data_IF_036081790961
#
_entry.id   IF_036081790961
#
_cell.length_a   1.000
_cell.length_b   1.000
_cell.length_c   1.000
_cell.angle_alpha   90.00
_cell.angle_beta   90.00
_cell.angle_gamma   90.00
#
_symmetry.space_group_name_H-M   'P 1'
#
loop_
_entity.id
_entity.type
_entity.pdbx_description
1 polymer ?
#
# COMPACT_ATOMS: atom_id res chain seq x y z
N UNK A 1 3.81 10.53 -16.33
CA UNK A 1 3.33 9.78 -17.35
C UNK A 1 2.79 11.09 -18.58
N UNK A 2 3.48 11.97 -18.61
CA UNK A 2 2.80 13.00 -19.55
C UNK A 2 3.29 12.32 -21.01
N UNK A 3 4.24 11.37 -21.17
CA UNK A 3 5.22 11.64 -22.25
C UNK A 3 4.89 11.00 -23.38
N UNK A 4 3.76 9.90 -23.24
CA UNK A 4 3.65 8.87 -24.53
C UNK A 4 2.31 8.68 -24.33
N UNK A 5 1.24 8.77 -25.16
CA UNK A 5 -0.26 8.30 -25.65
C UNK A 5 -0.44 7.08 -25.32
N UNK A 6 0.40 6.00 -25.44
CA UNK A 6 -0.14 4.59 -24.98
C UNK A 6 0.02 4.22 -23.49
N UNK A 7 0.77 4.96 -22.72
CA UNK A 7 0.78 5.01 -21.39
C UNK A 7 -0.31 5.94 -20.68
N UNK A 8 -1.49 6.54 -21.45
CA UNK A 8 -2.37 7.17 -20.77
C UNK A 8 -4.03 6.02 -21.06
N UNK A 9 -3.36 4.87 -21.79
CA UNK A 9 -4.64 4.19 -22.27
C UNK A 9 -5.40 3.63 -20.90
N UNK A 10 -6.90 3.57 -20.35
CA UNK A 10 -7.11 3.31 -19.31
C UNK A 10 -6.70 1.41 -18.98
N UNK A 11 -6.85 1.24 -17.91
CA UNK A 11 -6.44 -0.32 -17.52
C UNK A 11 -4.81 -0.23 -17.78
N UNK A 12 -4.24 -0.01 -18.68
CA UNK A 12 -2.56 0.81 -19.06
C UNK A 12 -1.61 1.81 -18.22
N UNK A 13 -2.52 2.62 -17.76
CA UNK A 13 -2.43 3.82 -17.23
C UNK A 13 -2.00 3.51 -15.48
N UNK A 14 -2.87 2.41 -15.02
CA UNK A 14 -2.86 2.39 -13.83
C UNK A 14 -1.52 1.30 -12.98
N UNK A 15 -1.69 0.27 -13.98
CA UNK A 15 -0.52 -0.21 -13.61
C UNK A 15 0.82 0.37 -13.69
N UNK A 16 0.99 1.26 -14.62
CA UNK A 16 2.15 2.52 -15.07
C UNK A 16 2.48 3.33 -13.98
N UNK A 17 1.08 3.78 -13.51
CA UNK A 17 1.41 4.90 -12.19
C UNK A 17 1.60 4.42 -10.49
N UNK A 18 1.13 2.81 -10.49
CA UNK A 18 1.35 2.06 -9.54
C UNK A 18 2.86 1.89 -9.11
N UNK A 19 3.76 1.77 -10.62
CA UNK A 19 4.59 1.55 -10.69
C UNK A 19 6.08 2.66 -10.07
N UNK A 20 5.14 3.59 -10.97
CA UNK A 20 6.29 4.91 -10.59
C UNK A 20 5.98 5.51 -9.50
N UNK A 21 4.70 5.07 -8.50
CA UNK A 21 4.54 5.49 -7.44
C UNK A 21 5.37 4.79 -6.25
N UNK A 22 5.49 3.42 -6.64
CA UNK A 22 6.52 2.43 -6.10
C UNK A 22 7.86 3.01 -6.25
N UNK A 23 8.59 2.93 -7.32
CA UNK A 23 9.85 3.22 -7.17
C UNK A 23 10.08 4.81 -6.77
N UNK A 24 8.97 5.95 -6.65
CA UNK A 24 9.06 7.11 -5.58
C UNK A 24 8.87 6.68 -4.77
N UNK A 25 8.50 5.77 -3.71
CA UNK A 25 8.08 5.77 -2.73
C UNK A 25 9.26 4.94 -2.10
N UNK A 26 9.87 3.50 -2.52
CA UNK A 26 11.21 3.24 -1.81
C UNK A 26 12.33 4.38 -2.14
N UNK A 27 12.42 4.96 -3.41
CA UNK A 27 13.09 6.00 -3.26
C UNK A 27 13.36 7.09 -1.55
N UNK A 28 12.17 7.43 -1.57
CA UNK A 28 12.06 8.14 -0.20
C UNK A 28 12.48 7.73 0.64
N UNK A 29 11.75 6.41 0.71
CA UNK A 29 12.31 5.47 2.48
C UNK A 29 14.06 5.33 2.49
N UNK A 30 14.19 4.93 1.39
CA UNK A 30 15.69 4.67 1.51
C UNK A 30 16.62 6.47 1.80
N UNK A 31 15.89 7.39 1.14
CA UNK A 31 16.50 8.62 1.19
C UNK A 31 16.44 9.09 2.75
N UNK A 32 15.44 8.70 3.38
CA UNK A 32 14.80 9.03 4.80
C UNK A 32 15.59 8.44 5.61
N UNK A 33 16.19 7.02 5.35
CA UNK A 33 16.95 6.14 6.39
C UNK A 33 18.15 6.82 6.14
N UNK A 34 19.30 7.35 5.41
CA UNK A 34 20.05 7.74 5.09
C UNK A 34 20.29 9.48 5.95
N UNK A 35 19.47 9.65 5.85
CA UNK A 35 19.35 11.11 6.31
C UNK A 35 19.20 10.96 8.29
N UNK A 36 18.66 9.93 8.31
CA UNK A 36 18.11 9.87 9.95
C UNK A 36 19.91 9.04 10.62
N UNK A 37 20.07 8.38 9.64
CA UNK A 37 21.79 7.79 10.32
C UNK A 37 23.00 8.73 10.18
N UNK A 38 22.49 9.61 9.07
CA UNK A 38 23.23 10.93 9.10
C UNK A 38 23.63 11.76 10.49
N UNK A 39 22.03 11.74 10.83
CA UNK A 39 21.93 13.06 12.22
C UNK A 39 21.89 12.52 13.57
N UNK A 40 21.52 11.03 13.51
CA UNK A 40 21.61 9.96 14.80
C UNK A 40 22.58 9.04 14.18
N UNK A 41 23.80 9.65 14.89
CA UNK A 41 24.87 8.53 15.03
C UNK A 41 24.81 7.73 15.61
N UNK A 42 24.23 6.74 15.27
CA UNK A 42 23.82 5.28 15.84
C UNK A 42 25.14 4.18 15.94
N UNK A 43 25.69 4.44 17.24
CA UNK A 43 26.81 3.89 18.02
C UNK A 43 26.32 2.06 17.59
N UNK A 44 27.15 1.36 16.62
CA UNK A 44 27.00 0.26 15.70
C UNK A 44 27.27 -1.13 17.32
N UNK A 45 25.97 -1.64 17.13
CA UNK A 45 26.13 -2.42 18.51
C UNK A 45 27.43 -3.45 18.38
N UNK A 46 27.89 -4.53 19.54
CA UNK A 46 29.20 -5.45 19.46
C UNK A 46 28.48 -6.84 18.32
N UNK A 47 27.74 -6.54 17.93
CA UNK A 47 27.32 -7.54 16.89
C UNK A 47 27.30 -7.04 15.69
N UNK A 48 27.13 -5.85 15.17
CA UNK A 48 27.58 -4.90 14.45
C UNK A 48 28.66 -4.95 13.71
N UNK A 49 29.85 -4.70 14.81
CA UNK A 49 31.21 -4.44 14.42
C UNK A 49 31.74 -6.07 14.43
N UNK A 50 31.43 -6.99 14.78
CA UNK A 50 31.32 -8.13 14.77
C UNK A 50 31.39 -8.41 12.60
N UNK A 51 30.05 -8.47 12.81
CA UNK A 51 29.54 -8.76 11.15
C UNK A 51 30.65 -7.21 10.27
N UNK A 52 30.54 -6.54 10.56
CA UNK A 52 31.50 -5.22 10.04
C UNK A 52 32.93 -6.15 9.65
N UNK A 53 33.77 -6.57 10.49
CA UNK A 53 34.86 -7.03 10.90
C UNK A 53 35.13 -8.40 9.60
N UNK A 54 33.53 -9.10 9.62
CA UNK A 54 33.58 -10.78 8.59
C UNK A 54 33.39 -10.06 7.16
N UNK A 55 32.30 -9.36 6.82
CA UNK A 55 32.16 -8.33 5.69
C UNK A 55 32.11 -7.07 5.17
N UNK A 56 33.25 -6.37 6.00
CA UNK A 56 34.14 -4.80 5.45
C UNK A 56 32.80 -4.07 5.24
N UNK A 57 33.38 -2.95 4.70
CA UNK A 57 32.41 -1.58 3.93
C UNK A 57 30.80 -2.49 3.33
N UNK A 58 31.15 -3.92 2.63
CA UNK A 58 29.84 -4.53 2.01
C UNK A 58 28.80 -4.57 2.82
N UNK A 59 28.53 -4.38 3.79
CA UNK A 59 27.94 -5.65 5.27
C UNK A 59 26.50 -4.48 5.27
N UNK A 60 26.29 -3.23 4.92
CA UNK A 60 24.97 -2.12 4.60
C UNK A 60 24.48 -3.02 3.76
N UNK A 61 25.09 -3.01 2.04
CA UNK A 61 23.74 -3.82 1.52
C UNK A 61 24.19 -4.69 1.72
N UNK A 62 24.80 -6.05 1.97
CA UNK A 62 24.42 -7.24 2.46
C UNK A 62 23.18 -7.34 2.99
N UNK A 63 22.87 -6.86 4.30
CA UNK A 63 21.67 -6.42 5.31
C UNK A 63 20.72 -6.21 4.63
N UNK A 64 20.79 -5.06 3.87
CA UNK A 64 19.28 -4.40 3.00
C UNK A 64 19.03 -5.86 2.06
N UNK A 65 20.20 -5.90 1.09
CA UNK A 65 19.27 -6.91 0.19
C UNK A 65 18.77 -8.37 1.25
N UNK A 66 19.91 -8.67 1.86
CA UNK A 66 19.34 -9.84 2.83
C UNK A 66 17.90 -9.51 3.22
N UNK A 67 17.29 -8.62 4.25
CA UNK A 67 15.78 -8.46 4.73
C UNK A 67 14.89 -7.96 3.66
N UNK A 68 15.17 -7.46 2.51
CA UNK A 68 14.72 -7.35 1.16
C UNK A 68 14.26 -8.69 0.56
N UNK A 69 14.98 -9.35 0.26
CA UNK A 69 14.77 -10.88 0.06
C UNK A 69 13.82 -11.60 0.79
N UNK A 70 14.39 -11.61 2.22
CA UNK A 70 13.59 -12.10 2.98
C UNK A 70 11.83 -11.82 3.47
N UNK A 71 11.83 -10.66 3.28
CA UNK A 71 10.63 -10.01 3.57
C UNK A 71 9.57 -10.09 2.17
N UNK A 72 10.24 -10.67 0.70
CA UNK A 72 9.69 -10.83 -0.25
C UNK A 72 9.43 -12.33 0.02
N UNK A 73 10.56 -13.01 0.36
CA UNK A 73 9.99 -14.30 1.04
C UNK A 73 9.05 -14.71 1.77
N UNK A 74 9.02 -13.79 2.98
CA UNK A 74 7.75 -14.22 3.87
C UNK A 74 6.47 -13.89 3.29
N UNK A 75 6.36 -12.35 2.33
CA UNK A 75 5.14 -12.22 1.91
C UNK A 75 4.52 -13.02 1.04
N UNK A 76 5.65 -13.71 0.03
CA UNK A 76 4.91 -14.91 -0.65
C UNK A 76 4.19 -16.05 0.14
N UNK A 77 5.16 -16.49 0.77
CA UNK A 77 5.00 -17.62 2.01
C UNK A 77 3.14 -16.98 2.57
N UNK A 78 3.64 -16.53 3.47
CA UNK A 78 2.02 -15.36 3.80
C UNK A 78 0.85 -15.44 3.33
N UNK A 79 1.42 -14.73 1.93
CA UNK A 79 -0.03 -14.19 1.40
C UNK A 79 -0.59 -15.09 -0.20
N UNK A 80 0.51 -15.99 -0.70
CA UNK A 80 0.25 -15.99 -1.69
C UNK A 80 0.32 -17.92 -1.76
N UNK A 81 1.21 -18.48 -1.00
CA UNK A 81 1.38 -20.32 -0.72
C UNK A 81 0.15 -20.14 0.19
N UNK A 82 0.27 -19.83 1.02
CA UNK A 82 -0.14 -19.98 2.53
C UNK A 82 -1.68 -20.26 2.34
N UNK A 83 -2.45 -19.08 1.58
CA UNK A 83 -3.92 -19.08 1.59
C UNK A 83 -3.90 -20.00 0.77
N UNK A 84 -3.32 -20.10 -0.58
CA UNK A 84 -3.67 -20.99 -1.68
C UNK A 84 -3.35 -22.87 -0.88
N UNK A 85 -2.52 -22.76 -0.04
CA UNK A 85 -2.63 -24.34 0.87
C UNK A 85 -3.41 -25.05 1.46
N UNK A 86 -3.96 -23.72 2.57
CA UNK A 86 -4.88 -24.20 3.25
C UNK A 86 -6.13 -24.18 2.48
N UNK A 87 -6.71 -23.49 1.42
CA UNK A 87 -7.91 -23.42 0.40
C UNK A 87 -7.87 -25.16 -0.32
N UNK A 88 -7.10 -25.22 -0.31
CA UNK A 88 -6.98 -26.96 -1.03
C UNK A 88 -7.69 -27.56 -0.19
N UNK A 89 -7.58 -27.74 1.41
CA UNK A 89 -8.46 -28.69 2.15
C UNK A 89 -10.00 -28.62 1.55
N UNK A 90 -10.28 -27.55 0.96
CA UNK A 90 -11.79 -26.80 0.73
C UNK A 90 -12.31 -27.98 -0.11
N UNK A 91 -11.22 -28.87 -0.99
CA UNK A 91 -11.64 -29.81 -1.66
C UNK A 91 -12.24 -31.33 -1.22
N UNK A 92 -11.61 -31.34 0.13
CA UNK A 92 -12.26 -32.23 0.96
C UNK A 92 -13.55 -32.16 0.78
N UNK A 93 -14.47 -31.14 0.45
CA UNK A 93 -15.98 -30.62 1.06
C UNK A 93 -16.59 -30.17 -0.31
N UNK A 94 -15.96 -29.83 -1.33
CA UNK A 94 -16.55 -29.62 -2.25
C UNK A 94 -15.32 -29.67 -3.54
N UNK A 95 -15.92 -30.04 -4.70
CA UNK A 95 -15.27 -30.23 -6.08
C UNK A 95 -15.70 -28.71 -6.99
N UNK A 96 -16.27 -27.71 -6.58
CA UNK A 96 -16.31 -27.01 -6.76
C UNK A 96 -15.36 -25.65 -7.05
N UNK A 97 -14.78 -25.22 -8.21
CA UNK A 97 -13.60 -24.47 -8.24
C UNK A 97 -14.23 -23.10 -7.94
N UNK A 98 -15.43 -22.54 -8.11
CA UNK A 98 -15.39 -21.13 -7.67
C UNK A 98 -15.10 -21.49 -6.11
N UNK A 99 -16.22 -22.20 -5.79
CA UNK A 99 -16.43 -21.83 -4.11
C UNK A 99 -14.91 -22.22 -3.44
N UNK A 100 -14.12 -23.11 -4.08
CA UNK A 100 -12.49 -22.93 -3.46
C UNK A 100 -11.60 -21.62 -3.71
N UNK A 101 -12.09 -21.13 -4.62
CA UNK A 101 -11.23 -20.34 -5.00
C UNK A 101 -11.86 -18.78 -4.60
N UNK A 102 -13.12 -18.51 -4.21
CA UNK A 102 -13.73 -17.91 -2.85
C UNK A 102 -13.33 -17.96 -1.45
N UNK A 103 -12.52 -19.39 -1.19
CA UNK A 103 -12.30 -19.37 0.21
C UNK A 103 -11.01 -18.86 0.25
N UNK A 104 -10.09 -19.46 -0.99
CA UNK A 104 -9.04 -18.85 -0.85
C UNK A 104 -8.62 -17.52 -1.12
N UNK A 105 -10.14 -16.49 -1.94
CA UNK A 105 -10.03 -15.19 -1.35
C UNK A 105 -10.37 -14.58 -0.55
N UNK A 106 -10.82 -15.24 0.57
CA UNK A 106 -11.81 -14.90 1.62
C UNK A 106 -10.47 -14.90 3.01
N UNK A 107 -9.49 -16.03 2.61
CA UNK A 107 -8.94 -16.33 3.93
C UNK A 107 -7.58 -15.34 3.22
N UNK A 108 -7.07 -15.22 2.11
CA UNK A 108 -6.28 -13.72 1.66
C UNK A 108 -6.55 -12.41 2.49
N UNK A 109 -8.25 -12.36 2.41
CA UNK A 109 -8.91 -11.02 3.17
C UNK A 109 -8.05 -11.22 4.50
N UNK A 110 -8.64 -12.18 4.82
CA UNK A 110 -8.65 -12.80 6.83
C UNK A 110 -7.34 -12.73 7.04
N UNK A 111 -6.10 -13.21 6.33
CA UNK A 111 -4.98 -12.80 7.08
C UNK A 111 -4.32 -11.75 6.60
N UNK A 112 -5.02 -10.85 5.58
CA UNK A 112 -4.15 -9.59 5.16
C UNK A 112 -4.52 -8.68 6.81
N UNK A 113 -6.11 -8.64 6.76
CA UNK A 113 -6.30 -8.01 8.22
C UNK A 113 -5.97 -8.48 9.50
N UNK A 114 -6.06 -9.69 9.89
CA UNK A 114 -4.95 -10.16 11.03
C UNK A 114 -3.52 -9.55 10.94
N UNK A 115 -2.66 -9.50 10.02
CA UNK A 115 -1.24 -9.02 9.73
C UNK A 115 -1.49 -7.44 10.09
N UNK A 116 -2.32 -6.48 9.52
CA UNK A 116 -2.23 -5.24 9.67
C UNK A 116 -2.95 -5.18 11.33
N UNK A 117 -3.91 -5.46 12.05
CA UNK A 117 -3.67 -5.60 13.30
C UNK A 117 -2.62 -6.09 14.15
N UNK A 118 -2.06 -7.26 13.76
CA UNK A 118 -0.95 -7.09 14.79
C UNK A 118 0.36 -6.57 14.33
N UNK A 119 0.12 -5.60 13.44
CA UNK A 119 1.75 -4.96 12.79
C UNK A 119 1.37 -3.75 13.59
N UNK A 120 -0.01 -3.43 13.59
CA UNK A 120 -0.21 -2.07 14.01
C UNK A 120 -0.53 -1.86 15.63
N UNK A 121 -0.02 -3.00 16.17
CA UNK A 121 0.54 -2.62 17.94
C UNK A 121 2.00 -2.85 17.86
N UNK A 122 2.21 -2.48 16.93
CA UNK A 122 4.21 -2.13 17.16
C UNK A 122 4.30 -0.93 17.43
N UNK A 123 5.21 0.08 18.06
CA UNK A 123 5.11 1.66 18.43
C UNK A 123 5.58 1.97 17.16
N UNK A 124 6.55 2.01 16.31
CA UNK A 124 6.98 2.32 14.96
C UNK A 124 5.76 2.05 14.17
N UNK A 125 5.19 1.09 13.59
CA UNK A 125 3.90 1.07 12.65
C UNK A 125 3.00 1.65 12.99
N UNK A 126 2.83 1.92 14.00
CA UNK A 126 2.08 3.01 15.17
C UNK A 126 2.15 4.30 14.61
N UNK A 127 3.21 4.87 14.60
CA UNK A 127 4.06 6.34 14.46
C UNK A 127 3.61 6.32 12.97
N UNK A 128 4.38 5.35 11.73
CA UNK A 128 4.14 5.95 10.82
C UNK A 128 2.50 5.79 10.51
N UNK A 129 1.37 5.00 11.02
CA UNK A 129 0.01 5.51 10.91
C UNK A 129 -0.51 6.58 11.40
N UNK A 130 0.34 7.14 12.33
CA UNK A 130 0.26 8.96 12.67
C UNK A 130 0.43 9.44 11.66
N UNK A 131 1.69 9.24 10.96
CA UNK A 131 2.20 10.17 9.86
C UNK A 131 1.02 9.70 8.93
N UNK A 132 0.19 9.02 8.21
CA UNK A 132 -0.58 8.46 7.61
C UNK A 132 -1.68 9.62 8.25
N UNK A 133 -2.77 9.43 8.89
CA UNK A 133 -3.27 10.14 9.63
C UNK A 133 -3.49 11.85 9.28
N UNK A 134 -1.83 12.09 9.87
CA UNK A 134 -1.78 13.57 9.64
C UNK A 134 -2.04 13.95 8.05
N UNK A 135 -1.10 13.06 6.92
CA UNK A 135 -1.38 13.09 5.46
C UNK A 135 -2.51 13.67 5.08
N UNK A 136 -3.59 12.68 5.99
CA UNK A 136 -5.03 12.39 5.31
C UNK A 136 -5.76 13.73 5.73
N UNK A 137 -5.10 14.63 6.66
CA UNK A 137 -6.33 15.45 7.18
C UNK A 137 -5.33 16.96 6.63
N UNK A 138 -4.08 16.84 6.53
CA UNK A 138 -3.56 17.97 5.67
C UNK A 138 -4.10 18.47 4.26
N UNK A 139 -4.42 17.11 3.54
CA UNK A 139 -4.91 16.95 1.96
C UNK A 139 -6.93 17.47 2.62
N UNK A 140 -7.14 16.91 3.20
CA UNK A 140 -8.63 16.95 3.46
C UNK A 140 -8.62 19.19 3.95
N UNK A 141 -7.87 19.62 4.68
CA UNK A 141 -7.92 20.52 4.83
C UNK A 141 -7.50 21.97 3.38
N UNK A 142 -6.67 20.99 2.18
CA UNK A 142 -6.23 21.25 1.41
C UNK A 142 -7.25 21.72 0.69
N UNK A 143 -8.13 20.00 0.22
CA UNK A 143 -9.39 19.96 -0.39
C UNK A 143 -10.85 21.14 0.07
N UNK A 144 -10.81 21.48 1.18
CA UNK A 144 -11.61 22.47 1.80
C UNK A 144 -11.11 23.66 1.69
N UNK A 145 -10.38 24.01 0.89
CA UNK A 145 -9.61 25.18 0.36
C UNK A 145 -9.02 26.18 1.68
N UNK A 146 -8.57 25.50 2.73
CA UNK A 146 -8.72 26.38 4.18
C UNK A 146 -6.85 26.26 4.19
N UNK A 147 -6.32 27.67 4.58
CA UNK A 147 -5.05 27.72 5.03
C UNK A 147 -4.16 26.34 5.54
N UNK A 148 -3.33 25.94 5.38
CA UNK A 148 -2.88 24.90 6.14
C UNK A 148 -1.95 25.29 7.19
N UNK A 149 -2.62 25.21 8.41
CA UNK A 149 -1.87 25.56 9.48
C UNK A 149 -2.38 24.07 10.04
N UNK A 150 -1.82 23.93 11.27
CA UNK A 150 -2.29 22.65 12.18
C UNK A 150 -3.49 22.88 12.51
N UNK A 151 -4.03 23.96 12.70
CA UNK A 151 -5.14 24.28 13.39
C UNK A 151 -6.28 24.13 12.63
N UNK A 152 -6.24 23.89 11.28
CA UNK A 152 -7.35 23.94 10.67
C UNK A 152 -7.18 22.83 10.39
N UNK A 153 -5.76 21.56 9.84
CA UNK A 153 -5.99 20.45 9.84
C UNK A 153 -6.12 19.37 10.59
N UNK A 154 -6.16 19.67 11.97
CA UNK A 154 -6.53 18.70 13.34
C UNK A 154 -8.09 18.38 12.81
N UNK A 155 -8.64 19.35 12.64
CA UNK A 155 -10.63 19.07 12.65
C UNK A 155 -11.13 17.92 11.53
N UNK A 156 -9.96 18.10 10.93
CA UNK A 156 -10.72 16.44 9.73
C UNK A 156 -10.36 15.53 9.76
N UNK A 157 -10.98 14.35 9.57
CA UNK A 157 -10.57 13.01 9.82
C UNK A 157 -9.55 12.33 9.06
N UNK A 158 -8.92 11.26 9.71
CA UNK A 158 -8.03 10.34 9.37
C UNK A 158 -8.22 9.57 8.15
N UNK A 159 -10.11 9.71 8.01
CA UNK A 159 -10.45 8.86 6.85
C UNK A 159 -10.45 9.37 5.58
N UNK A 160 -9.77 8.97 4.04
CA UNK A 160 -9.98 9.72 3.49
C UNK A 160 -9.96 8.40 1.97
N UNK A 161 -11.13 8.59 1.46
CA UNK A 161 -11.89 7.89 0.27
C UNK A 161 -10.98 7.99 -1.01
N UNK A 162 -9.60 8.71 -1.28
CA UNK A 162 -8.45 8.41 -2.10
C UNK A 162 -7.57 7.58 -1.77
N UNK A 163 -7.36 7.51 -0.77
CA UNK A 163 -5.91 6.82 -0.67
C UNK A 163 -5.67 5.52 -0.67
N UNK A 164 -4.42 4.80 -0.45
CA UNK A 164 -4.17 4.11 -1.37
C UNK A 164 -4.27 2.88 -0.66
N UNK A 165 -4.74 2.27 1.23
CA UNK A 165 -4.80 1.93 1.55
C UNK A 165 -6.91 1.31 0.67
N UNK A 166 -6.86 2.01 0.19
CA UNK A 166 -8.59 1.52 -0.23
C UNK A 166 -7.96 0.95 -1.77
N UNK A 167 -7.27 1.08 -2.45
CA UNK A 167 -6.82 1.25 -3.44
C UNK A 167 -6.02 -0.67 -3.61
N UNK A 168 -5.67 -1.61 -2.41
CA UNK A 168 -5.30 -2.34 -1.78
C UNK A 168 -5.98 -3.26 -1.71
N UNK A 169 -7.28 -2.75 -1.03
CA UNK A 169 -8.39 -3.57 -0.93
C UNK A 169 -9.13 -4.05 -1.64
N UNK A 170 -9.73 -2.86 -3.34
CA UNK A 170 -10.32 -3.06 -4.25
C UNK A 170 -9.48 -3.67 -4.90
N UNK A 171 -7.90 -3.85 -4.95
CA UNK A 171 -7.11 -4.98 -5.29
C UNK A 171 -7.45 -6.49 -5.40
N UNK A 172 -7.25 -6.23 -4.00
CA UNK A 172 -8.10 -8.02 -3.14
C UNK A 172 -9.17 -8.31 -3.96
N UNK A 173 -10.15 -7.55 -4.02
CA UNK A 173 -11.87 -8.20 -4.06
C UNK A 173 -12.07 -7.94 -5.77
N UNK A 174 -10.85 -7.00 -6.27
CA UNK A 174 -10.93 -7.82 -7.91
C UNK A 174 -10.10 -8.90 -7.90
N UNK A 175 -9.08 -9.32 -7.44
CA UNK A 175 -8.20 -10.48 -7.30
C UNK A 175 -9.14 -11.78 -7.64
N UNK A 176 -10.04 -11.30 -6.16
CA UNK A 176 -11.07 -12.49 -5.51
C UNK A 176 -11.84 -12.68 -7.17
N UNK A 177 -12.62 -11.82 -7.65
CA UNK A 177 -13.63 -12.04 -9.06
C UNK A 177 -12.74 -12.62 -9.52
N UNK A 178 -11.58 -11.89 -10.42
CA UNK A 178 -10.90 -12.42 -11.65
C UNK A 178 -10.48 -14.09 -11.28
N UNK A 179 -9.72 -13.81 -10.45
CA UNK A 179 -9.11 -15.64 -9.98
C UNK A 179 -10.46 -16.82 -9.86
N UNK A 180 -11.83 -16.06 -9.31
CA UNK A 180 -12.83 -16.86 -9.22
C UNK A 180 -12.77 -17.94 -10.38
N UNK A 181 -13.01 -17.10 -11.63
CA UNK A 181 -13.28 -17.97 -13.23
C UNK A 181 -12.24 -18.69 -13.35
N UNK A 182 -10.71 -18.77 -12.73
CA UNK A 182 -9.78 -19.51 -13.25
C UNK A 182 -9.62 -21.26 -12.61
N UNK A 183 -9.55 -22.20 -13.35
CA UNK A 183 -9.00 -23.41 -13.08
C UNK A 183 -8.13 -23.39 -11.96
N UNK A 184 -8.49 -25.01 -11.64
CA UNK A 184 -7.72 -25.35 -10.58
C UNK A 184 -6.35 -26.24 -10.91
N UNK A 185 -5.11 -26.02 -11.83
CA UNK A 185 -4.30 -26.76 -11.95
C UNK A 185 -3.58 -26.78 -11.00
N UNK A 186 -1.92 -27.55 -11.37
CA UNK A 186 -0.92 -27.41 -10.52
C UNK A 186 -0.55 -25.92 -9.72
N UNK A 187 0.23 -26.34 -8.26
CA UNK A 187 0.33 -25.14 -7.71
C UNK A 187 1.36 -24.21 -8.67
N UNK A 188 2.30 -24.86 -9.82
CA UNK A 188 3.29 -23.39 -10.68
C UNK A 188 2.73 -22.86 -11.53
N UNK A 189 1.50 -23.56 -11.98
CA UNK A 189 0.58 -23.18 -13.16
C UNK A 189 -0.51 -21.79 -12.53
N UNK A 190 -0.94 -21.87 -11.25
CA UNK A 190 -1.55 -20.98 -10.16
C UNK A 190 -0.74 -19.74 -10.08
N UNK A 191 0.12 -19.89 -9.95
CA UNK A 191 1.24 -18.83 -9.10
C UNK A 191 1.65 -18.29 -10.57
N UNK A 192 1.72 -18.59 -11.86
CA UNK A 192 2.21 -17.92 -13.10
C UNK A 192 1.18 -17.12 -13.31
N UNK A 193 0.24 -18.20 -13.45
CA UNK A 193 -1.47 -17.25 -13.98
C UNK A 193 -1.36 -15.78 -13.23
N UNK A 194 -1.32 -16.56 -12.01
CA UNK A 194 -1.55 -14.57 -11.02
C UNK A 194 -0.52 -14.15 -11.20
N UNK A 195 0.39 -14.48 -11.73
CA UNK A 195 1.61 -12.84 -11.83
C UNK A 195 1.53 -12.16 -12.96
N UNK A 196 0.75 -13.05 -14.50
CA UNK A 196 0.63 -12.87 -15.56
C UNK A 196 -0.79 -11.90 -15.12
N UNK A 197 -1.72 -12.03 -14.47
CA UNK A 197 -2.41 -11.37 -14.45
C UNK A 197 -2.73 -10.15 -13.27
N UNK A 198 -1.74 -10.01 -12.94
CA UNK A 198 -1.36 -9.08 -11.58
C UNK A 198 -1.27 -7.45 -12.43
N UNK A 199 -1.00 -6.64 -13.99
CA UNK A 199 -1.10 -6.12 -14.62
C UNK A 199 -2.42 -5.61 -14.83
N UNK A 200 -3.67 -6.82 -15.05
CA UNK A 200 -4.82 -6.90 -15.33
C UNK A 200 -5.74 -6.46 -14.21
N UNK A 201 -5.38 -7.02 -12.89
CA UNK A 201 -5.98 -7.12 -11.47
C UNK A 201 -5.89 -5.27 -11.07
N UNK A 202 -4.37 -4.77 -11.51
CA UNK A 202 -3.89 -3.46 -10.40
C UNK A 202 -5.05 -2.64 -12.13
N UNK A 203 -4.86 -2.70 -13.04
CA UNK A 203 -5.32 -1.95 -14.36
C UNK A 203 -6.68 -2.03 -13.86
N UNK A 204 -7.79 -2.51 -13.74
CA UNK A 204 -9.13 -2.88 -13.02
C UNK A 204 -9.50 -1.65 -11.86
N UNK A 205 -8.34 -2.67 -11.04
CA UNK A 205 -8.41 -1.68 -9.63
C UNK A 205 -8.49 -0.01 -9.31
N UNK A 206 -7.60 0.02 -10.42
CA UNK A 206 -7.26 1.76 -10.59
C UNK A 206 -8.01 2.70 -11.55
N UNK A 207 -8.87 1.93 -12.30
CA UNK A 207 -10.47 2.88 -12.49
C UNK A 207 -11.05 2.48 -12.05
N UNK A 208 -11.21 1.50 -11.03
CA UNK A 208 -12.53 1.46 -10.03
C UNK A 208 -12.27 2.45 -9.47
N UNK A 209 -11.26 2.86 -8.31
CA UNK A 209 -10.82 3.69 -7.33
C UNK A 209 -11.24 5.02 -8.14
N UNK A 210 -10.70 5.49 -9.40
CA UNK A 210 -10.85 6.45 -9.69
C UNK A 210 -12.40 7.15 -10.22
N UNK A 211 -13.04 6.20 -10.47
CA UNK A 211 -14.46 5.88 -10.93
C UNK A 211 -14.68 6.21 -9.49
N UNK A 212 -14.33 6.17 -8.16
CA UNK A 212 -15.11 5.93 -7.13
C UNK A 212 -14.23 7.67 -6.42
N UNK A 213 -13.79 7.85 -6.83
CA UNK A 213 -13.15 9.43 -6.57
C UNK A 213 -13.85 10.58 -7.55
N UNK A 214 -14.40 10.25 -7.82
CA UNK A 214 -15.21 11.01 -9.41
C UNK A 214 -17.12 10.60 -9.12
N UNK A 215 -17.23 10.00 -8.23
CA UNK A 215 -18.87 9.68 -8.14
C UNK A 215 -19.34 10.20 -7.37
N UNK A 216 -20.29 10.50 -6.68
CA UNK A 216 -21.57 10.27 -5.23
C UNK A 216 -22.49 9.02 -5.76
N UNK A 217 -22.33 8.38 -6.24
CA UNK A 217 -22.87 7.20 -6.39
C UNK A 217 -22.74 6.12 -4.76
N UNK A 218 -23.61 6.23 -4.93
CA UNK A 218 -24.23 5.04 -3.13
C UNK A 218 -24.10 3.67 -3.26
N UNK A 219 -23.70 3.07 -4.37
CA UNK A 219 -23.04 1.83 -4.70
C UNK A 219 -21.85 1.33 -5.27
N UNK A 220 -21.31 2.71 -5.52
CA UNK A 220 -19.39 2.79 -5.65
C UNK A 220 -18.98 3.42 -3.97
N UNK A 221 -19.64 4.13 -3.58
CA UNK A 221 -19.08 4.01 -2.19
C UNK A 221 -19.42 3.20 -1.25
N UNK A 222 -20.91 2.03 -0.98
CA UNK A 222 -20.46 0.60 -0.64
C UNK A 222 -19.39 0.13 -0.90
N UNK A 223 -18.45 -0.43 -2.30
CA UNK A 223 -17.88 -1.00 -2.66
C UNK A 223 -16.45 -0.33 -2.30
N UNK A 224 -16.59 1.06 -1.69
CA UNK A 224 -15.00 1.33 -1.74
C UNK A 224 -15.20 1.30 0.61
N UNK A 225 -16.56 1.71 0.61
CA UNK A 225 -16.34 1.22 2.20
C UNK A 225 -15.81 0.62 3.18
N UNK A 226 -15.76 -0.54 2.99
CA UNK A 226 -14.61 -1.30 3.44
C UNK A 226 -13.24 -1.53 3.31
N UNK A 227 -12.39 -0.61 2.76
CA UNK A 227 -11.44 0.47 2.20
C UNK A 227 -10.80 1.72 3.26
N UNK A 228 -12.39 2.22 3.87
CA UNK A 228 -12.35 3.42 5.23
C UNK A 228 -12.02 2.60 5.75
N UNK A 229 -12.96 1.15 6.06
CA UNK A 229 -12.58 0.51 7.86
C UNK A 229 -11.39 0.04 8.18
N UNK A 230 -10.30 -0.51 6.55
CA UNK A 230 -9.43 -0.56 6.93
C UNK A 230 -8.33 0.59 7.46
N UNK A 231 -8.59 2.08 6.97
CA UNK A 231 -7.97 2.97 7.44
C UNK A 231 -8.08 3.22 9.02
N UNK A 232 -8.97 2.91 9.25
CA UNK A 232 -9.66 2.23 11.21
C UNK A 232 -8.19 1.56 11.56
N UNK A 233 -7.37 1.04 10.85
CA UNK A 233 -6.66 0.26 11.60
C UNK A 233 -4.95 1.19 11.33
N UNK A 234 -5.23 1.24 9.93
CA UNK A 234 -3.47 2.09 9.00
C UNK A 234 -4.02 3.41 9.28
N UNK A 235 -4.80 4.11 9.88
CA UNK A 235 -4.84 5.67 10.17
C UNK A 235 -4.79 5.57 11.72
N UNK A 236 -3.87 6.75 12.26
CA UNK A 236 -3.99 6.97 13.75
C UNK A 236 -4.27 8.15 14.05
N UNK A 237 -4.65 9.05 15.04
CA UNK A 237 -4.55 10.74 14.87
C UNK A 237 -3.30 10.97 15.44
N UNK A 238 -2.67 12.29 14.48
CA UNK A 238 -1.43 12.72 14.59
C UNK A 238 -0.96 13.57 16.08
N UNK A 239 -0.10 13.67 16.27
CA UNK A 239 0.36 14.83 17.02
C UNK A 239 0.70 16.10 16.28
N UNK A 240 0.50 17.14 16.77
CA UNK A 240 1.13 18.82 16.13
C UNK A 240 2.48 18.44 15.03
N UNK A 241 3.63 17.87 15.26
CA UNK A 241 4.93 17.87 14.64
C UNK A 241 3.77 17.16 13.46
N UNK A 242 3.80 16.13 13.72
CA UNK A 242 2.99 15.29 12.43
C UNK A 242 2.50 16.07 11.24
N UNK A 243 1.61 16.80 11.91
CA UNK A 243 0.85 17.72 10.98
C UNK A 243 2.00 18.92 10.24
N UNK A 244 2.90 19.33 11.16
CA UNK A 244 3.49 20.33 10.60
C UNK A 244 4.41 19.77 9.59
N UNK A 245 4.75 18.22 10.00
CA UNK A 245 5.41 17.57 9.08
C UNK A 245 4.78 17.50 7.36
N UNK A 246 3.02 17.14 7.71
CA UNK A 246 2.63 16.50 6.51
C UNK A 246 2.20 17.82 5.55
N UNK A 247 2.21 19.34 6.58
CA UNK A 247 1.71 20.48 5.83
C UNK A 247 2.47 20.76 4.73
N UNK A 248 4.08 20.84 5.47
CA UNK A 248 5.17 21.16 5.10
C UNK A 248 5.62 20.68 3.83
N UNK A 249 5.89 19.15 3.22
CA UNK A 249 5.65 17.93 2.35
C UNK A 249 4.68 18.73 1.55
N UNK A 250 3.47 18.63 1.83
CA UNK A 250 2.36 19.20 0.70
C UNK A 250 2.44 20.50 0.24
N UNK A 251 2.65 21.45 0.97
CA UNK A 251 3.30 22.90 0.70
C UNK A 251 4.45 22.43 -0.46
N UNK A 252 5.31 21.82 -0.25
CA UNK A 252 6.89 21.78 -1.22
C UNK A 252 6.31 21.01 -2.39
N UNK A 253 5.34 19.93 -2.19
CA UNK A 253 4.78 19.63 -3.95
C UNK A 253 3.76 20.75 -4.54
N UNK A 254 3.07 21.63 -3.71
CA UNK A 254 2.65 22.73 -4.66
C UNK A 254 3.20 23.29 -4.73
N UNK A 255 4.28 23.45 -4.54
CA UNK A 255 5.30 25.09 -5.31
C UNK A 255 5.71 24.20 -6.48
N UNK A 256 6.27 22.70 -6.44
CA UNK A 256 7.18 22.62 -7.07
C UNK A 256 6.06 21.78 -8.58
N UNK A 257 4.83 21.93 -8.26
CA UNK A 257 3.85 21.74 -9.54
C UNK A 257 3.61 23.15 -10.13
N UNK A 258 4.08 24.08 -9.71
CA UNK A 258 3.81 26.04 -10.17
C UNK A 258 2.38 26.59 -9.75
N UNK A 259 1.85 25.86 -8.09
CA UNK A 259 0.76 26.65 -7.60
C UNK A 259 -0.40 26.36 -8.60
N UNK A 260 -0.24 25.33 -9.62
CA UNK A 260 -1.55 24.75 -10.44
C UNK A 260 -2.46 24.01 -8.87
N UNK A 261 -3.92 24.97 -8.84
CA UNK A 261 -4.89 24.27 -7.86
C UNK A 261 -5.18 22.66 -8.74
N UNK A 262 -5.78 21.78 -7.80
CA UNK A 262 -5.52 20.38 -8.00
C UNK A 262 -6.68 19.94 -8.87
N UNK A 263 -7.00 20.66 -10.49
CA UNK A 263 -8.41 20.83 -10.67
C UNK A 263 -8.62 19.08 -11.63
N UNK A 264 -7.53 18.17 -11.64
CA UNK A 264 -8.09 16.76 -11.88
C UNK A 264 -6.84 15.94 -11.35
N UNK A 265 -7.57 15.34 -10.13
CA UNK A 265 -7.26 13.85 -10.26
C UNK A 265 -8.52 13.09 -10.05
#
# INVERSE_FOLDING_TARGET
>A
TRKNKFFSLPFIRGTFALIDSLIIGIKSLTYSAEVFEEEESIEPTRFDVFLQRIFGEKLEDILMYFSVIISLILSIVIFFIGPTYVADYARLFTKNTIVINFVEGALRVLIFILYLLLIAQMKDIKRIFEYHGAEHKAIHCLEHEEELTVENARKYTTLHPRCGTNFLFIVMIISIIVFSFLKWPSLYVRILSRIFLLPVVAGISYEVIKLAGRSNNKILALFVYPGLLLQKITTKEPDDKQLEVAIASLKSVLQDEGGREFESI
#
